data_IF_363225405295
#
_entry.id   IF_363225405295
#
_cell.length_a   1.000
_cell.length_b   1.000
_cell.length_c   1.000
_cell.angle_alpha   90.00
_cell.angle_beta   90.00
_cell.angle_gamma   90.00
#
_symmetry.space_group_name_H-M   'P 1'
#
loop_
_entity.id
_entity.type
_entity.pdbx_description
1 polymer ?
#
# COMPACT_ATOMS: atom_id res chain seq x y z
N UNK A 1 -24.94 -29.97 -51.65
CA UNK A 1 -25.14 -29.89 -50.27
C UNK A 1 -23.76 -29.77 -49.72
N UNK A 2 -22.68 -28.30 -50.50
CA UNK A 2 -21.68 -27.91 -50.06
C UNK A 2 -21.79 -26.44 -49.12
N UNK A 3 -22.79 -25.79 -49.13
CA UNK A 3 -22.63 -24.63 -48.35
C UNK A 3 -23.26 -24.44 -47.53
N UNK A 4 -23.78 -25.53 -46.68
CA UNK A 4 -24.50 -25.45 -45.44
C UNK A 4 -23.04 -25.65 -44.38
N UNK A 5 -22.10 -26.62 -44.75
CA UNK A 5 -20.78 -26.83 -43.61
C UNK A 5 -20.01 -25.32 -43.79
N UNK A 6 -20.14 -24.91 -45.01
CA UNK A 6 -19.24 -23.52 -44.96
C UNK A 6 -19.67 -22.17 -43.81
N UNK A 7 -21.15 -22.34 -43.88
CA UNK A 7 -21.79 -21.20 -42.67
C UNK A 7 -22.17 -21.20 -41.35
N UNK A 8 -22.12 -23.01 -41.25
CA UNK A 8 -21.62 -23.65 -39.64
C UNK A 8 -19.87 -23.23 -39.22
N UNK A 9 -19.28 -23.67 -39.98
CA UNK A 9 -17.70 -23.49 -39.71
C UNK A 9 -17.74 -21.59 -39.81
N UNK A 10 -17.83 -20.88 -40.31
CA UNK A 10 -17.60 -19.75 -39.96
C UNK A 10 -18.54 -19.02 -38.47
N UNK A 11 -19.68 -19.28 -38.65
CA UNK A 11 -20.61 -19.30 -37.24
C UNK A 11 -19.48 -19.87 -36.23
N UNK A 12 -18.77 -21.23 -36.08
CA UNK A 12 -18.22 -21.81 -34.77
C UNK A 12 -16.77 -20.58 -34.58
N UNK A 13 -15.71 -19.99 -35.89
CA UNK A 13 -15.21 -19.77 -35.88
C UNK A 13 -15.18 -17.77 -35.05
N UNK A 14 -16.39 -17.60 -35.56
CA UNK A 14 -16.86 -16.15 -35.44
C UNK A 14 -17.43 -16.20 -33.31
N UNK A 15 -17.51 -17.29 -32.93
CA UNK A 15 -17.98 -17.38 -31.27
C UNK A 15 -16.80 -17.29 -31.27
N UNK A 16 -15.82 -18.38 -31.32
CA UNK A 16 -14.32 -18.73 -30.42
C UNK A 16 -13.32 -17.09 -30.38
N UNK A 17 -13.65 -16.49 -32.05
CA UNK A 17 -13.10 -15.45 -31.96
C UNK A 17 -13.54 -14.00 -30.67
N UNK A 18 -14.84 -14.38 -30.89
CA UNK A 18 -15.72 -13.21 -30.23
C UNK A 18 -15.32 -13.61 -28.60
N UNK A 19 -15.50 -14.71 -28.04
CA UNK A 19 -15.10 -15.35 -27.10
C UNK A 19 -13.79 -15.12 -26.40
N UNK A 20 -12.49 -14.63 -27.33
CA UNK A 20 -11.02 -15.10 -26.81
C UNK A 20 -11.06 -13.43 -26.58
N UNK A 21 -11.41 -12.47 -27.52
CA UNK A 21 -11.73 -10.89 -27.04
C UNK A 21 -11.81 -10.47 -26.53
N UNK A 22 -13.57 -11.21 -25.81
CA UNK A 22 -14.12 -10.72 -24.72
C UNK A 22 -13.01 -11.01 -23.66
N UNK A 23 -12.28 -12.51 -23.43
CA UNK A 23 -11.44 -12.27 -22.46
C UNK A 23 -10.48 -11.81 -22.49
N UNK A 24 -9.90 -11.21 -23.61
CA UNK A 24 -8.70 -10.44 -23.20
C UNK A 24 -8.97 -9.08 -22.44
N UNK A 25 -10.26 -8.26 -22.88
CA UNK A 25 -10.76 -7.46 -22.45
C UNK A 25 -11.11 -7.30 -20.89
N UNK A 26 -11.44 -8.46 -20.66
CA UNK A 26 -12.03 -8.69 -19.03
C UNK A 26 -10.88 -8.69 -18.51
N UNK A 27 -9.62 -9.71 -18.91
CA UNK A 27 -8.74 -9.92 -17.99
C UNK A 27 -7.79 -8.41 -18.26
N UNK A 28 -7.82 -7.75 -19.00
CA UNK A 28 -6.97 -6.73 -19.04
C UNK A 28 -7.86 -5.55 -18.15
N UNK A 29 -9.03 -5.28 -17.99
CA UNK A 29 -9.73 -4.52 -16.89
C UNK A 29 -9.36 -4.79 -15.44
N UNK A 30 -9.51 -6.11 -15.55
CA UNK A 30 -9.01 -6.83 -13.97
C UNK A 30 -7.76 -6.49 -13.67
N UNK A 31 -6.89 -6.81 -14.40
CA UNK A 31 -5.33 -6.94 -14.03
C UNK A 31 -4.68 -5.08 -14.09
N UNK A 32 -5.66 -4.44 -14.69
CA UNK A 32 -5.80 -2.78 -14.87
C UNK A 32 -6.19 -2.24 -13.24
N UNK A 33 -7.21 -2.36 -12.86
CA UNK A 33 -7.68 -1.94 -11.37
C UNK A 33 -6.77 -2.95 -10.26
N UNK A 34 -6.35 -3.69 -10.24
CA UNK A 34 -5.56 -4.44 -9.34
C UNK A 34 -4.30 -3.66 -9.40
N UNK A 35 -3.75 -3.25 -10.18
CA UNK A 35 -3.00 -2.68 -10.47
C UNK A 35 -2.98 -0.90 -9.82
N UNK A 36 -4.09 -0.55 -10.08
CA UNK A 36 -4.10 0.87 -9.69
C UNK A 36 -4.80 0.68 -8.26
N UNK A 37 -5.49 -0.36 -7.70
CA UNK A 37 -5.49 -0.48 -6.32
C UNK A 37 -4.22 -0.67 -5.46
N UNK A 38 -2.72 -1.31 -5.81
CA UNK A 38 -1.54 -1.85 -5.41
C UNK A 38 -1.30 -0.17 -5.44
N UNK A 39 -1.40 0.63 -6.44
CA UNK A 39 -0.64 1.90 -6.30
C UNK A 39 -1.19 2.78 -5.17
N UNK A 40 -2.26 2.99 -4.99
CA UNK A 40 -3.16 3.69 -3.98
C UNK A 40 -3.23 3.24 -2.84
N UNK A 41 -2.70 1.84 -2.50
CA UNK A 41 -2.32 1.43 -1.43
C UNK A 41 -1.04 1.66 -0.68
N UNK A 42 -0.16 1.49 -1.84
CA UNK A 42 1.58 1.77 -1.53
C UNK A 42 1.51 3.55 -1.42
N UNK A 43 1.45 4.07 -2.35
CA UNK A 43 1.35 5.57 -1.66
C UNK A 43 0.71 5.63 -0.02
N UNK A 44 -0.60 5.23 0.27
CA UNK A 44 -0.93 5.52 1.50
C UNK A 44 -0.05 4.36 2.58
N UNK A 45 0.22 3.57 2.32
CA UNK A 45 1.33 3.00 3.20
C UNK A 45 2.18 3.74 3.64
N UNK A 46 3.29 4.31 2.57
CA UNK A 46 4.26 5.09 2.64
C UNK A 46 3.73 6.50 3.63
N UNK A 47 2.75 7.19 2.82
CA UNK A 47 2.84 8.25 3.45
C UNK A 47 2.12 7.67 5.34
N UNK A 48 1.18 6.80 5.85
CA UNK A 48 1.47 6.32 6.94
C UNK A 48 3.01 6.47 7.70
N UNK A 49 4.12 5.46 6.93
CA UNK A 49 5.31 5.40 7.25
C UNK A 49 5.96 6.11 7.48
N UNK A 50 5.94 7.58 6.56
CA UNK A 50 6.88 8.71 6.73
C UNK A 50 5.73 10.00 7.86
N UNK A 51 4.49 9.80 8.10
CA UNK A 51 4.40 10.59 9.15
C UNK A 51 4.98 9.97 10.81
N UNK A 52 5.05 8.56 10.77
CA UNK A 52 5.71 8.09 11.71
C UNK A 52 6.33 7.72 11.50
N UNK A 53 7.42 8.18 11.00
CA UNK A 53 9.00 8.48 11.06
C UNK A 53 9.39 10.01 11.69
N UNK A 54 8.85 10.88 10.98
CA UNK A 54 8.53 12.06 11.18
C UNK A 54 8.41 12.26 12.09
N UNK A 55 7.33 11.89 13.48
CA UNK A 55 6.54 11.64 14.68
C UNK A 55 8.17 11.41 15.15
N UNK A 56 8.77 9.90 14.61
CA UNK A 56 9.86 9.73 15.59
C UNK A 56 11.10 10.59 15.90
N UNK A 57 11.68 10.93 14.47
CA UNK A 57 12.77 11.78 14.40
C UNK A 57 11.99 13.49 15.42
N UNK A 58 11.15 13.83 15.54
CA UNK A 58 10.88 15.47 16.27
C UNK A 58 10.50 14.75 18.09
N UNK A 59 10.20 13.39 18.26
CA UNK A 59 9.82 13.35 19.38
C UNK A 59 11.22 12.00 20.37
N UNK A 60 11.78 11.31 19.51
CA UNK A 60 12.47 10.37 20.15
C UNK A 60 11.98 9.08 20.44
N UNK A 61 11.00 8.90 19.89
CA UNK A 61 9.73 7.71 19.98
C UNK A 61 8.40 7.56 19.10
N UNK A 62 8.24 6.23 19.13
CA UNK A 62 7.35 6.05 17.99
C UNK A 62 6.24 6.31 18.99
N UNK A 63 4.80 6.51 18.23
CA UNK A 63 3.22 7.05 19.01
C UNK A 63 2.81 5.60 19.19
N UNK A 64 1.79 5.84 20.35
CA UNK A 64 0.95 4.84 20.76
C UNK A 64 -0.25 4.45 20.28
N UNK A 65 -0.88 5.37 19.01
CA UNK A 65 -2.07 5.73 18.30
C UNK A 65 -2.17 6.57 17.46
N UNK A 66 -3.07 6.38 16.19
CA UNK A 66 -3.40 7.07 15.51
C UNK A 66 -3.67 8.94 15.78
N UNK A 67 -4.35 8.96 17.21
CA UNK A 67 -4.78 9.87 17.30
C UNK A 67 -3.47 11.07 17.51
N UNK A 68 -2.63 10.59 18.43
CA UNK A 68 -1.49 10.80 19.00
C UNK A 68 -0.27 11.23 17.58
N UNK A 69 -0.34 10.51 16.86
CA UNK A 69 0.26 10.57 15.52
C UNK A 69 -0.48 11.65 14.25
N UNK A 70 -1.73 11.98 14.71
CA UNK A 70 -2.30 12.46 13.83
C UNK A 70 -2.51 14.13 14.86
N UNK A 71 -2.04 14.27 15.80
CA UNK A 71 -2.14 15.74 16.80
C UNK A 71 -0.16 16.23 16.39
N UNK A 72 0.43 15.78 15.68
CA UNK A 72 1.61 16.10 15.25
C UNK A 72 1.93 16.25 14.30
N UNK A 73 0.33 16.34 13.34
CA UNK A 73 0.58 16.73 11.91
C UNK A 73 -0.33 18.10 12.11
N UNK A 74 0.01 18.61 10.43
CA UNK A 74 -0.78 20.19 10.17
C UNK A 74 -2.00 19.29 9.49
N UNK A 75 -2.69 20.15 9.35
CA UNK A 75 -4.27 20.01 9.37
C UNK A 75 -4.49 19.57 7.80
N UNK A 76 -3.90 20.01 6.95
CA UNK A 76 -3.83 19.21 5.65
C UNK A 76 -3.01 18.07 5.60
N UNK A 77 -1.93 17.76 6.38
CA UNK A 77 -1.28 16.34 6.43
C UNK A 77 -2.71 15.43 7.48
N UNK A 78 -3.28 15.71 8.21
CA UNK A 78 -3.44 14.84 9.37
C UNK A 78 -4.79 14.95 8.34
N UNK A 79 -5.49 15.57 7.41
CA UNK A 79 -6.68 15.02 6.33
C UNK A 79 -6.47 13.81 5.85
N UNK A 80 -5.07 13.81 5.06
CA UNK A 80 -4.60 12.59 4.27
C UNK A 80 -4.16 11.53 5.19
N UNK A 81 -3.39 11.57 5.89
CA UNK A 81 -3.36 10.50 6.75
C UNK A 81 -4.18 9.81 7.71
N UNK A 82 -5.30 10.64 7.53
CA UNK A 82 -6.62 9.90 8.00
C UNK A 82 -7.30 9.31 7.03
N UNK A 83 -7.52 9.38 6.00
CA UNK A 83 -7.96 9.09 4.67
C UNK A 83 -6.78 7.73 4.39
N UNK A 84 -5.68 7.81 4.71
CA UNK A 84 -4.10 6.67 4.54
C UNK A 84 -4.64 5.68 5.73
N UNK A 85 -5.11 5.87 6.63
CA UNK A 85 -5.24 4.82 7.63
C UNK A 85 -6.72 4.18 8.06
N UNK A 86 -7.55 4.58 6.78
CA UNK A 86 -8.79 4.06 6.64
C UNK A 86 -8.15 2.48 5.89
N UNK A 87 -7.35 2.96 5.13
CA UNK A 87 -6.34 1.37 4.57
C UNK A 87 -5.56 0.52 4.99
N UNK A 88 -4.77 1.58 5.57
CA UNK A 88 -3.35 0.62 6.51
C UNK A 88 -3.94 0.49 7.94
N UNK A 89 -3.72 -0.78 8.59
CA UNK A 89 -3.50 -1.38 9.23
C UNK A 89 -2.68 -1.01 10.48
N UNK A 90 -2.78 -0.28 11.15
CA UNK A 90 -1.59 -0.41 12.02
C UNK A 90 -1.49 -0.50 13.65
N UNK A 91 -0.68 -1.69 14.00
CA UNK A 91 -0.46 -2.38 15.49
C UNK A 91 0.17 -1.70 15.92
N UNK A 92 -0.11 -0.95 16.94
CA UNK A 92 0.54 0.17 17.78
C UNK A 92 0.83 -0.77 18.98
N UNK A 93 2.43 -0.65 19.48
CA UNK A 93 3.61 -0.88 20.21
C UNK A 93 2.55 -0.42 21.57
N UNK A 94 2.89 -0.91 22.81
CA UNK A 94 3.22 -0.53 24.12
C UNK A 94 3.98 0.08 24.51
N UNK A 95 5.13 0.03 24.00
CA UNK A 95 6.74 0.48 24.17
C UNK A 95 6.84 1.57 23.22
N UNK A 96 7.38 2.39 23.27
CA UNK A 96 7.69 3.88 22.63
C UNK A 96 9.08 3.28 21.57
N UNK A 97 9.96 2.31 22.02
CA UNK A 97 11.17 2.25 21.18
C UNK A 97 10.75 1.14 20.49
N UNK A 98 9.48 0.00 19.80
CA UNK A 98 9.27 -0.68 19.33
C UNK A 98 8.37 -0.74 18.11
N UNK A 99 9.04 -0.26 16.86
CA UNK A 99 7.97 -0.18 16.01
C UNK A 99 6.83 -0.51 15.84
N UNK A 100 5.87 0.06 15.17
CA UNK A 100 4.41 -0.51 14.85
C UNK A 100 4.39 -1.21 13.53
N UNK A 101 3.54 -2.16 13.98
CA UNK A 101 3.43 -3.13 12.50
C UNK A 101 2.21 -2.55 11.40
N UNK A 102 2.62 -2.30 10.22
CA UNK A 102 1.74 -1.80 9.01
C UNK A 102 1.30 -3.22 8.72
N UNK A 103 0.01 -3.30 8.56
CA UNK A 103 -0.94 -4.50 7.19
C UNK A 103 -1.82 -3.44 6.59
N UNK A 104 -1.92 -4.37 5.48
CA UNK A 104 -2.79 -3.73 4.18
C UNK A 104 -4.02 -4.66 4.10
N UNK A 105 -4.63 -4.90 5.16
CA UNK A 105 -5.67 -5.78 5.11
C UNK A 105 -6.51 -6.60 3.90
N UNK A 106 -5.33 -7.32 3.72
CA UNK A 106 -4.90 -8.34 1.85
C UNK A 106 -5.22 -7.27 0.84
N UNK A 107 -5.70 -6.30 1.14
CA UNK A 107 -4.88 -4.74 -0.15
C UNK A 107 -3.66 -5.48 -0.99
N UNK A 108 -4.01 -5.53 -1.85
CA UNK A 108 -2.83 -5.54 -3.43
C UNK A 108 -1.93 -4.20 -2.93
N UNK A 109 -0.86 -4.55 -3.09
CA UNK A 109 0.33 -3.31 -2.75
C UNK A 109 1.12 -3.79 -4.00
N UNK A 110 2.18 -2.55 -4.45
CA UNK A 110 3.33 -2.84 -5.11
C UNK A 110 4.53 -3.67 -4.46
N UNK A 111 5.25 -4.39 -5.66
CA UNK A 111 6.12 -5.17 -4.98
C UNK A 111 6.98 -4.40 -4.20
N UNK A 112 7.59 -4.81 -3.17
CA UNK A 112 8.28 -3.98 -1.99
C UNK A 112 7.93 -3.34 -1.06
N UNK A 113 6.27 -2.67 -1.46
CA UNK A 113 6.02 -1.27 -0.65
C UNK A 113 6.12 -2.00 0.66
N UNK A 114 5.67 -3.26 1.11
CA UNK A 114 5.58 -3.59 2.85
C UNK A 114 6.46 -3.36 3.32
N UNK A 115 7.93 -4.35 2.41
CA UNK A 115 9.20 -4.79 2.99
C UNK A 115 9.87 -3.13 3.13
N UNK A 116 9.81 -2.69 2.57
CA UNK A 116 10.49 -1.25 2.41
C UNK A 116 9.80 -0.05 3.47
N UNK A 117 8.34 -0.32 3.72
CA UNK A 117 7.98 0.60 5.03
C UNK A 117 8.67 -0.32 6.49
N UNK A 118 8.50 -1.69 6.50
CA UNK A 118 8.87 -2.27 7.50
C UNK A 118 10.65 -1.93 7.58
N UNK A 119 11.45 -2.09 6.54
CA UNK A 119 12.65 -1.57 6.69
C UNK A 119 12.86 -0.18 7.11
N UNK A 120 12.39 0.98 6.74
CA UNK A 120 12.30 2.29 7.59
C UNK A 120 11.55 2.25 8.63
N UNK A 121 11.02 1.49 9.32
CA UNK A 121 10.39 2.02 10.80
C UNK A 121 11.49 1.16 11.50
N UNK A 122 12.08 0.09 10.65
CA UNK A 122 13.57 -0.76 11.59
C UNK A 122 14.70 0.20 11.97
N UNK A 123 14.92 0.93 10.68
CA UNK A 123 15.62 1.78 10.50
C UNK A 123 15.43 2.77 11.79
N UNK A 124 14.44 3.62 11.99
CA UNK A 124 13.96 4.23 12.81
C UNK A 124 14.24 3.72 14.12
N UNK A 125 13.45 2.66 14.52
CA UNK A 125 13.77 1.83 15.76
C UNK A 125 15.07 1.70 16.70
N UNK A 126 16.01 1.43 15.22
CA UNK A 126 17.68 0.90 15.57
C UNK A 126 18.21 2.98 15.80
N UNK A 127 17.66 3.66 15.33
CA UNK A 127 18.01 4.97 15.40
C UNK A 127 17.66 5.31 17.28
N UNK A 128 16.75 4.86 17.71
CA UNK A 128 16.54 5.38 18.88
C UNK A 128 17.12 4.39 19.93
N UNK A 129 17.61 3.46 19.47
CA UNK A 129 18.23 2.30 20.55
C UNK A 129 19.48 3.23 20.76
N UNK A 130 20.69 3.65 19.43
CA UNK A 130 21.86 4.22 19.53
C UNK A 130 21.51 5.63 20.41
N UNK A 131 22.00 5.99 21.46
CA UNK A 131 22.05 7.50 22.15
C UNK A 131 22.98 7.64 20.87
N UNK A 132 22.27 9.43 20.15
CA UNK A 132 23.05 10.42 19.72
C UNK A 132 24.09 10.25 20.23
N UNK A 133 25.10 10.42 19.49
CA UNK A 133 26.79 10.59 20.11
C UNK A 133 26.61 12.21 20.59
N UNK A 134 26.71 12.96 21.54
CA UNK A 134 26.86 14.01 21.82
C UNK A 134 27.76 14.70 21.25
N UNK A 135 27.06 15.96 19.75
CA UNK A 135 28.33 16.67 19.67
C UNK A 135 29.95 16.94 20.65
N UNK A 136 31.02 16.65 20.47
CA UNK A 136 31.78 18.07 21.10
C UNK A 136 31.51 18.79 20.79
N UNK A 137 31.20 19.66 22.09
CA UNK A 137 31.02 21.20 22.00
C UNK A 137 32.67 21.43 21.82
#
# INVERSE_FOLDING_TARGET
MHMQGRRLFVIIVCSFILASVGTTIFAWTVVGGVRDNARVASARLRLVTNAITAYTETFGAFPFSSIELGASQSESARAELDIALQSVQVEWSIDRFVQPILRTDGKPTQLESLPNAAADLARAAEALRKPAATPAL
#
